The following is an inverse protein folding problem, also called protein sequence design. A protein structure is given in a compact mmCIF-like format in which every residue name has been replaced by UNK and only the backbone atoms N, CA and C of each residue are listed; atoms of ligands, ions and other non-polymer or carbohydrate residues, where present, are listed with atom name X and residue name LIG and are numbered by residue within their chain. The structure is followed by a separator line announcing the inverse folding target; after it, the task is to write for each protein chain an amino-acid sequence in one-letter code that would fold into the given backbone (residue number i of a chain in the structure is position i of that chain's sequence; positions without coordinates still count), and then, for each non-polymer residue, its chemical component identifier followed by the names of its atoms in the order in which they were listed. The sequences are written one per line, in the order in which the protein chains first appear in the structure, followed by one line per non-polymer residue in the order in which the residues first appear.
data_IF_653417888635
#
_entry.id   IF_653417888635
#
_cell.length_a   1.000
_cell.length_b   1.000
_cell.length_c   1.000
_cell.angle_alpha   90.00
_cell.angle_beta   90.00
_cell.angle_gamma   90.00
#
_symmetry.space_group_name_H-M   'P 1'
#
loop_
_entity.id
_entity.type
_entity.pdbx_description
1 polymer ?
#
# COMPACT_ATOMS: atom_id res chain seq x y z
N UNK A 1 1.91 9.20 9.49
CA UNK A 1 2.86 9.26 8.97
C UNK A 1 3.46 9.59 7.66
N UNK A 2 2.99 9.43 6.45
CA UNK A 2 3.13 10.30 5.30
C UNK A 2 3.16 11.76 5.30
N UNK A 3 2.16 12.07 6.17
CA UNK A 3 2.09 13.61 6.28
C UNK A 3 2.86 14.25 7.05
N UNK A 4 3.79 13.95 7.87
CA UNK A 4 4.88 13.74 8.73
C UNK A 4 5.73 14.06 7.74
N UNK A 5 6.18 13.41 6.63
CA UNK A 5 7.00 13.45 5.56
C UNK A 5 7.01 14.82 4.69
N UNK A 6 5.89 15.05 4.50
CA UNK A 6 5.49 16.26 3.52
C UNK A 6 4.42 15.76 2.21
N UNK A 7 4.07 14.82 2.45
CA UNK A 7 3.01 14.45 1.72
C UNK A 7 1.52 14.95 2.10
N UNK A 8 1.12 15.26 0.49
CA UNK A 8 -0.27 15.70 0.16
C UNK A 8 -1.69 14.07 0.78
N UNK A 9 -2.39 13.90 2.11
CA UNK A 9 -2.17 12.32 1.90
C UNK A 9 -3.80 12.85 2.68
N UNK A 10 -4.70 12.08 1.62
CA UNK A 10 -5.99 11.95 1.97
C UNK A 10 -6.00 10.63 2.64
N UNK A 11 -6.82 10.25 3.27
CA UNK A 11 -7.86 9.11 4.13
C UNK A 11 -9.47 9.62 3.83
N UNK A 12 -10.07 8.31 3.17
CA UNK A 12 -11.18 8.55 2.95
C UNK A 12 -12.26 7.07 3.74
N UNK A 13 -13.43 7.62 3.72
CA UNK A 13 -14.18 5.97 4.13
C UNK A 13 -15.05 5.60 2.65
N UNK A 14 -14.79 4.61 1.92
CA UNK A 14 -15.67 3.65 1.76
C UNK A 14 -17.22 4.29 1.58
N UNK A 15 -17.91 3.71 -0.09
CA UNK A 15 -19.62 3.30 0.14
C UNK A 15 -19.48 2.54 1.35
N UNK A 16 -21.38 3.10 1.99
CA UNK A 16 -21.71 2.79 2.94
C UNK A 16 -21.58 2.57 4.26
N UNK A 17 -19.76 3.51 4.40
CA UNK A 17 -19.05 3.36 5.51
C UNK A 17 -19.21 5.26 6.21
N UNK A 18 -19.60 4.89 7.20
CA UNK A 18 -20.31 6.37 8.23
C UNK A 18 -20.92 7.27 7.45
N UNK A 19 -20.25 8.44 6.77
CA UNK A 19 -21.07 9.16 6.46
C UNK A 19 -21.47 8.91 4.59
N UNK A 20 -20.38 7.97 4.10
CA UNK A 20 -20.10 7.65 2.85
C UNK A 20 -21.37 7.07 2.08
N UNK A 21 -21.68 7.51 0.95
CA UNK A 21 -23.50 7.09 0.66
C UNK A 21 -23.17 5.83 -0.13
N UNK A 22 -24.13 4.98 -0.47
CA UNK A 22 -24.35 3.84 -1.43
C UNK A 22 -24.12 2.64 -0.01
N UNK A 23 -23.77 1.57 -0.69
CA UNK A 23 -23.38 0.04 -0.09
C UNK A 23 -22.25 -0.49 -0.32
N UNK A 24 -21.85 -1.26 0.42
CA UNK A 24 -20.78 -2.39 0.31
C UNK A 24 -20.89 -2.86 -1.59
N UNK A 25 -19.94 -3.43 -1.74
CA UNK A 25 -19.73 -3.72 -3.62
C UNK A 25 -19.55 -5.20 -3.57
N UNK A 26 -18.52 -5.38 -2.70
CA UNK A 26 -17.45 -6.16 -2.70
C UNK A 26 -16.22 -6.07 -3.70
N UNK A 27 -15.54 -5.10 -3.60
CA UNK A 27 -14.92 -4.67 -4.50
C UNK A 27 -14.94 -3.51 -5.44
N UNK A 28 -15.69 -3.31 -6.34
CA UNK A 28 -16.14 -3.16 -7.67
C UNK A 28 -16.01 -1.66 -7.39
N UNK A 29 -16.71 -1.52 -6.25
CA UNK A 29 -17.13 0.18 -5.65
C UNK A 29 -16.60 0.58 -5.06
N UNK A 30 -15.85 -0.27 -4.50
CA UNK A 30 -14.84 0.44 -3.73
C UNK A 30 -13.44 0.95 -4.42
N UNK A 31 -12.88 0.09 -5.57
CA UNK A 31 -12.32 0.60 -6.54
C UNK A 31 -12.52 2.00 -7.29
N UNK A 32 -13.56 1.73 -7.09
CA UNK A 32 -14.15 2.96 -8.11
C UNK A 32 -13.62 4.14 -7.40
N UNK A 33 -14.36 4.37 -6.00
CA UNK A 33 -14.32 5.21 -4.54
C UNK A 33 -12.89 5.60 -4.43
N UNK A 34 -11.77 4.65 -4.86
CA UNK A 34 -10.66 4.80 -4.27
C UNK A 34 -9.57 5.67 -5.55
N UNK A 35 -10.20 5.17 -6.72
CA UNK A 35 -9.72 5.79 -8.22
C UNK A 35 -10.14 7.43 -7.68
N UNK A 36 -11.76 7.75 -7.44
CA UNK A 36 -12.66 8.74 -7.63
C UNK A 36 -11.80 9.64 -6.51
N UNK A 37 -11.22 9.43 -5.39
CA UNK A 37 -10.37 9.75 -3.94
C UNK A 37 -9.03 10.02 -4.64
N UNK A 38 -8.13 9.17 -5.52
CA UNK A 38 -6.94 10.14 -5.76
C UNK A 38 -7.35 10.90 -7.07
N UNK A 39 -8.19 10.72 -7.70
CA UNK A 39 -8.57 11.79 -8.89
C UNK A 39 -8.41 13.34 -8.28
N UNK A 40 -9.34 13.18 -7.73
CA UNK A 40 -9.42 14.58 -5.98
C UNK A 40 -8.52 14.95 -5.96
N UNK A 41 -7.64 14.05 -5.21
CA UNK A 41 -6.21 14.54 -4.38
C UNK A 41 -5.52 14.90 -5.50
N UNK A 42 -4.92 14.44 -6.71
CA UNK A 42 -3.90 14.49 -7.98
C UNK A 42 -4.95 16.11 -7.91
N UNK A 43 -6.09 16.21 -8.38
CA UNK A 43 -6.18 17.55 -9.02
C UNK A 43 -6.26 18.79 -8.07
N UNK A 44 -6.51 18.56 -6.55
CA UNK A 44 -5.41 19.37 -5.35
C UNK A 44 -4.26 19.56 -5.90
N UNK A 45 -3.33 18.77 -6.17
CA UNK A 45 -2.02 18.93 -6.43
C UNK A 45 -1.48 18.71 -7.74
N UNK A 46 -1.84 19.14 -8.40
CA UNK A 46 -1.39 19.20 -10.03
C UNK A 46 0.39 19.49 -10.49
N UNK A 47 0.93 19.68 -9.41
CA UNK A 47 2.38 19.93 -9.46
C UNK A 47 2.62 18.26 -8.69
N UNK A 48 2.85 17.69 -8.17
CA UNK A 48 2.75 16.55 -7.76
C UNK A 48 3.39 15.42 -8.96
N UNK A 49 4.52 14.59 -8.35
CA UNK A 49 5.31 13.61 -9.64
C UNK A 49 5.59 12.37 -9.03
N UNK A 50 4.71 12.48 -8.21
CA UNK A 50 4.59 11.29 -7.29
C UNK A 50 3.28 10.70 -6.46
N UNK A 51 2.84 9.39 -6.26
CA UNK A 51 1.57 8.68 -6.06
C UNK A 51 2.02 7.80 -5.41
N UNK A 52 1.59 7.58 -3.66
CA UNK A 52 1.65 6.53 -3.13
C UNK A 52 0.17 5.88 -2.26
N UNK A 53 0.18 4.87 -2.79
CA UNK A 53 -1.38 4.13 -2.26
C UNK A 53 -0.57 3.17 -0.95
N UNK A 54 -1.55 3.10 0.06
CA UNK A 54 -1.39 2.39 1.55
C UNK A 54 -3.11 1.87 2.01
N UNK A 55 -2.58 0.85 2.43
CA UNK A 55 -4.08 0.05 2.15
C UNK A 55 -4.02 -0.98 3.72
N UNK A 56 -4.88 -1.51 4.45
CA UNK A 56 -4.79 -2.20 5.92
C UNK A 56 -5.72 -2.75 4.83
N UNK A 57 -5.88 -4.56 5.16
CA UNK A 57 -6.63 -5.61 5.30
C UNK A 57 -7.41 -5.29 3.90
N UNK A 58 -8.54 -5.30 3.89
CA UNK A 58 -9.35 -5.12 2.54
C UNK A 58 -8.75 -3.97 1.87
N UNK A 59 -8.78 -2.68 2.56
CA UNK A 59 -7.96 -1.83 1.52
C UNK A 59 -6.12 -1.92 1.31
N UNK A 60 -5.98 -2.92 1.45
CA UNK A 60 -4.17 -3.55 0.98
C UNK A 60 -5.12 -4.09 -0.58
N UNK A 61 -6.34 -5.15 -0.48
CA UNK A 61 -6.25 -5.38 -1.78
C UNK A 61 -6.76 -4.44 -2.56
N UNK A 62 -7.84 -3.58 -2.22
CA UNK A 62 -8.07 -2.40 -3.23
C UNK A 62 -7.24 -1.43 -3.90
N UNK A 63 -6.14 -1.17 -2.99
CA UNK A 63 -5.38 -0.28 -2.88
C UNK A 63 -4.49 -1.07 -4.51
N UNK A 64 -3.82 -2.29 -4.22
CA UNK A 64 -3.34 -2.98 -5.38
C UNK A 64 -3.91 -3.29 -6.31
N UNK A 65 -5.38 -3.51 -6.12
CA UNK A 65 -5.93 -3.10 -7.62
C UNK A 65 -5.76 -2.14 -8.48
N UNK A 66 -6.40 -0.50 -7.44
CA UNK A 66 -5.93 0.84 -7.81
C UNK A 66 -4.29 0.95 -8.81
N UNK A 67 -3.53 0.52 -7.68
CA UNK A 67 -1.82 0.28 -8.69
C UNK A 67 -2.13 -0.29 -9.60
N UNK A 68 -2.57 -1.32 -10.00
CA UNK A 68 -2.42 -2.25 -11.14
C UNK A 68 -3.01 -1.16 -12.42
N UNK A 69 -4.03 -0.21 -12.36
CA UNK A 69 -5.08 0.72 -13.07
C UNK A 69 -4.07 2.17 -13.41
N UNK A 70 -3.00 2.72 -12.19
CA UNK A 70 -2.81 3.83 -12.44
C UNK A 70 -1.42 4.22 -12.60
N UNK A 71 -0.29 3.94 -13.81
CA UNK A 71 1.00 3.51 -13.81
C UNK A 71 1.46 5.24 -12.74
N UNK A 72 0.67 6.07 -12.86
CA UNK A 72 1.39 7.16 -11.86
C UNK A 72 1.40 7.13 -9.98
N UNK A 73 1.04 5.72 -10.22
CA UNK A 73 1.67 4.93 -8.49
C UNK A 73 2.78 4.23 -8.49
N UNK A 74 3.51 5.06 -7.57
CA UNK A 74 5.17 5.16 -7.51
C UNK A 74 5.26 4.35 -6.12
N UNK A 75 4.64 3.84 -5.87
CA UNK A 75 5.18 3.12 -4.21
C UNK A 75 3.47 3.06 -3.64
N UNK A 76 3.57 1.72 -2.65
CA UNK A 76 2.63 1.07 -2.05
C UNK A 76 3.23 0.54 -0.84
N UNK A 77 2.26 0.98 0.34
CA UNK A 77 2.08 -0.06 1.42
C UNK A 77 0.63 -0.79 1.87
N UNK A 78 1.16 -2.13 2.02
CA UNK A 78 -0.02 -3.37 2.39
C UNK A 78 0.43 -3.90 3.57
N UNK A 79 -0.93 -3.48 4.39
CA UNK A 79 -0.77 -4.08 5.85
C UNK A 79 -1.47 -4.77 6.22
N UNK A 80 -1.26 -6.16 7.21
CA UNK A 80 -1.86 -6.97 6.60
C UNK A 80 -2.99 -8.03 5.79
N UNK A 81 -2.57 -8.06 4.39
CA UNK A 81 -3.09 -7.96 3.37
C UNK A 81 -3.90 -9.42 3.50
N UNK A 82 -5.50 -9.92 3.09
CA UNK A 82 -6.20 -10.82 3.19
C UNK A 82 -6.18 -11.92 2.10
N UNK A 83 -4.49 -12.26 2.34
CA UNK A 83 -4.48 -13.09 0.64
C UNK A 83 -4.96 -14.71 0.68
N UNK A 84 -5.38 -15.08 1.89
CA UNK A 84 -6.37 -16.14 2.36
C UNK A 84 -7.70 -15.66 1.78
N UNK A 85 -8.30 -15.06 1.30
CA UNK A 85 -9.26 -14.33 1.37
C UNK A 85 -9.89 -13.87 0.02
N UNK A 86 -8.55 -12.94 -0.35
CA UNK A 86 -8.68 -12.12 -1.82
C UNK A 86 -7.39 -12.95 -2.56
N UNK A 87 -7.61 -12.57 -4.03
CA UNK A 87 -6.83 -13.01 -5.14
C UNK A 87 -5.53 -11.79 -5.29
N UNK A 88 -4.31 -12.32 -4.88
CA UNK A 88 -3.66 -10.82 -5.51
C UNK A 88 -2.46 -11.61 -6.49
N UNK A 89 -3.09 -12.28 -7.13
CA UNK A 89 -2.15 -12.70 -8.50
C UNK A 89 -2.18 -11.89 -9.54
N UNK A 90 -3.12 -10.64 -9.72
CA UNK A 90 -3.37 -10.05 -10.59
C UNK A 90 -1.79 -9.04 -10.26
N UNK A 91 -1.25 -8.84 -9.72
CA UNK A 91 0.48 -8.42 -9.56
C UNK A 91 0.91 -9.17 -9.78
N UNK A 92 1.02 -10.24 -11.04
CA UNK A 92 2.02 -11.28 -11.29
C UNK A 92 2.72 -10.62 -12.78
N UNK A 93 3.31 -9.72 -13.36
CA UNK A 93 4.31 -9.25 -12.18
C UNK A 93 4.08 -7.90 -11.93
N UNK A 94 4.71 -7.15 -10.35
CA UNK A 94 3.86 -6.32 -9.78
C UNK A 94 4.92 -4.75 -10.53
N UNK A 95 4.03 -4.08 -10.88
CA UNK A 95 4.43 -3.24 -11.65
C UNK A 95 5.82 -2.16 -10.13
N UNK A 96 5.30 -1.88 -9.72
CA UNK A 96 5.99 -1.12 -8.43
C UNK A 96 6.47 -1.57 -7.26
N UNK A 97 7.70 -0.67 -6.96
CA UNK A 97 8.40 -1.29 -5.77
C UNK A 97 7.30 -0.76 -4.40
N UNK A 98 7.29 -1.84 -3.36
CA UNK A 98 6.55 -1.59 -2.48
C UNK A 98 6.74 -1.94 -0.58
N UNK A 99 6.21 -2.03 -0.04
CA UNK A 99 6.19 -2.65 1.82
C UNK A 99 5.00 -3.55 1.55
N UNK A 100 5.15 -5.06 2.32
CA UNK A 100 3.77 -5.72 2.88
C UNK A 100 4.55 -5.91 4.73
N UNK A 101 3.31 -5.80 5.07
CA UNK A 101 3.58 -5.32 6.58
C UNK A 101 2.61 -6.53 7.28
N UNK A 102 3.09 -7.71 8.13
CA UNK A 102 2.30 -8.80 7.51
C UNK A 102 2.32 -8.75 10.02
N UNK A 103 1.65 -9.07 10.69
CA UNK A 103 1.56 -9.63 12.00
C UNK A 103 1.99 -11.35 11.89
N UNK A 104 3.19 -11.47 12.96
CA UNK A 104 3.13 -12.94 12.88
C UNK A 104 2.74 -14.23 13.65
N UNK A 105 1.68 -13.31 14.45
CA UNK A 105 0.62 -14.23 14.86
C UNK A 105 -0.65 -13.73 14.68
N UNK A 106 -0.48 -13.70 12.89
CA UNK A 106 -2.05 -13.28 12.17
C UNK A 106 -2.82 -14.75 12.27
N UNK A 107 -3.83 -14.96 12.69
CA UNK A 107 -5.09 -15.95 12.83
C UNK A 107 -5.57 -16.25 11.37
N UNK A 108 -5.55 -15.24 10.53
CA UNK A 108 -6.51 -15.06 9.12
C UNK A 108 -5.34 -15.78 8.03
N UNK A 109 -4.18 -14.86 7.78
CA UNK A 109 -3.22 -15.50 6.74
C UNK A 109 -1.99 -15.44 7.50
N UNK A 110 -1.07 -16.83 7.55
CA UNK A 110 0.14 -16.84 7.94
C UNK A 110 1.32 -15.72 6.96
N UNK A 111 2.25 -15.83 8.07
CA UNK A 111 3.30 -15.36 7.06
C UNK A 111 4.12 -16.08 6.15
N UNK A 112 3.88 -17.23 5.74
CA UNK A 112 4.38 -18.02 4.59
C UNK A 112 3.69 -18.10 3.54
N UNK A 113 2.55 -17.51 3.75
CA UNK A 113 1.24 -17.19 2.80
C UNK A 113 1.72 -15.63 1.94
N UNK A 114 2.22 -14.96 2.92
CA UNK A 114 2.60 -13.87 2.37
C UNK A 114 3.83 -13.36 1.61
N UNK A 115 4.86 -14.67 1.95
CA UNK A 115 6.20 -14.96 1.66
C UNK A 115 5.88 -15.59 -0.10
N UNK A 116 5.06 -16.34 -0.29
CA UNK A 116 4.64 -17.00 -1.73
C UNK A 116 4.10 -16.41 -2.18
N UNK A 117 3.38 -15.69 -2.00
CA UNK A 117 2.37 -13.87 -3.14
C UNK A 117 3.20 -13.42 -3.17
N UNK A 118 4.56 -12.64 -2.04
CA UNK A 118 5.43 -12.17 -2.79
C UNK A 118 6.56 -12.79 -4.07
N UNK A 119 6.63 -13.84 -3.69
CA UNK A 119 8.17 -14.46 -4.46
C UNK A 119 6.95 -14.95 -6.47
N UNK A 120 5.62 -14.90 -6.18
CA UNK A 120 4.97 -15.51 -7.56
C UNK A 120 5.42 -13.79 -8.33
N UNK A 121 4.77 -12.98 -7.52
CA UNK A 121 4.72 -11.31 -7.85
C UNK A 121 5.63 -10.36 -8.23
N UNK A 122 7.17 -10.52 -7.61
CA UNK A 122 8.23 -9.78 -7.66
C UNK A 122 9.17 -10.43 -8.45
N UNK A 123 8.65 -11.22 -9.71
CA UNK A 123 9.24 -11.77 -11.30
C UNK A 123 9.95 -10.70 -12.05
N UNK A 124 9.43 -9.10 -11.52
CA UNK A 124 10.00 -8.19 -12.48
C UNK A 124 11.05 -7.72 -12.08
N UNK A 125 12.43 -7.62 -13.03
CA UNK A 125 13.29 -6.68 -12.80
C UNK A 125 12.91 -5.29 -12.47
N UNK A 126 14.01 -4.87 -11.69
CA UNK A 126 14.02 -3.58 -11.24
C UNK A 126 12.60 -3.20 -10.25
N UNK A 127 12.26 -3.98 -9.87
CA UNK A 127 10.88 -3.51 -8.84
C UNK A 127 11.41 -4.88 -7.73
N UNK A 128 11.41 -4.26 -6.24
CA UNK A 128 11.39 -4.84 -5.19
C UNK A 128 10.22 -4.51 -3.89
N UNK A 129 10.00 -6.01 -3.45
CA UNK A 129 9.01 -6.18 -2.70
C UNK A 129 9.33 -6.24 -1.22
N UNK A 130 9.53 -5.76 -0.49
CA UNK A 130 9.96 -5.71 1.02
C UNK A 130 8.76 -6.33 1.93
N UNK A 131 8.87 -7.37 2.98
CA UNK A 131 8.23 -8.11 3.89
C UNK A 131 8.52 -7.41 5.08
N UNK A 132 7.94 -6.76 5.76
CA UNK A 132 8.10 -6.59 7.19
C UNK A 132 7.24 -7.22 8.12
N UNK A 133 7.56 -8.85 8.86
CA UNK A 133 6.95 -9.60 10.19
C UNK A 133 7.19 -8.62 11.09
N UNK A 134 5.97 -8.38 11.61
CA UNK A 134 6.18 -8.36 13.33
C UNK A 134 5.82 -9.10 14.10
N UNK A 135 7.00 -10.10 14.73
CA UNK A 135 6.72 -11.33 15.99
C UNK A 135 5.52 -10.64 16.19
N UNK A 136 5.27 -11.94 16.97
CA UNK A 136 4.10 -11.79 18.04
C UNK A 136 2.88 -10.82 17.70
N UNK A 137 3.04 -9.61 16.57
CA UNK A 137 1.65 -9.10 16.59
C UNK A 137 0.35 -10.03 15.56
N UNK A 138 -0.35 -9.72 16.03
CA UNK A 138 -1.84 -10.03 15.69
C UNK A 138 -2.05 -9.43 14.10
N UNK A 139 -3.47 -9.47 13.41
CA UNK A 139 -3.40 -9.01 12.23
C UNK A 139 -4.15 -7.52 12.30
N UNK A 140 -4.30 -7.30 13.74
CA UNK A 140 -4.88 -5.64 13.96
C UNK A 140 -3.44 -5.18 14.40
N UNK A 141 -2.42 -5.59 14.58
CA UNK A 141 -1.07 -5.10 15.44
C UNK A 141 -1.72 -4.09 16.54
N UNK A 142 -2.52 -4.66 17.77
CA UNK A 142 -3.04 -3.95 18.62
C UNK A 142 -2.04 -3.22 19.72
N UNK A 143 -1.10 -4.83 20.00
CA UNK A 143 -0.14 -4.28 20.89
C UNK A 143 1.41 -3.82 20.37
N UNK A 144 1.13 -4.04 18.82
CA UNK A 144 2.62 -3.79 17.90
C UNK A 144 2.46 -2.82 17.28
N UNK A 145 1.28 -1.73 17.21
CA UNK A 145 1.51 -0.85 16.32
C UNK A 145 2.85 0.24 15.99
N UNK A 146 3.17 0.41 17.25
CA UNK A 146 4.58 1.06 16.73
C UNK A 146 5.51 0.55 16.10
N UNK A 147 5.46 -0.79 16.56
CA UNK A 147 6.29 -1.55 15.56
C UNK A 147 6.40 -1.14 14.17
N UNK A 148 5.43 -1.89 13.78
CA UNK A 148 4.23 -1.97 12.74
C UNK A 148 4.70 -0.45 11.66
N UNK A 149 4.55 0.67 12.47
CA UNK A 149 4.72 2.25 12.21
C UNK A 149 6.06 2.34 11.59
N UNK A 150 6.68 1.75 12.64
CA UNK A 150 8.55 2.20 12.47
C UNK A 150 8.88 1.30 11.33
N UNK A 151 8.93 0.51 11.15
CA UNK A 151 8.97 -0.80 9.59
C UNK A 151 8.36 0.17 8.51
N UNK A 152 7.06 0.84 8.47
CA UNK A 152 6.36 1.64 7.58
C UNK A 152 7.21 2.56 7.25
N UNK A 153 7.60 3.69 8.44
CA UNK A 153 8.30 4.68 8.15
C UNK A 153 9.49 4.44 7.87
N UNK A 154 10.51 3.50 8.47
CA UNK A 154 12.19 3.48 7.80
C UNK A 154 12.14 3.05 6.17
N UNK A 155 10.85 2.17 5.93
CA UNK A 155 10.75 2.37 4.64
C UNK A 155 10.55 3.09 3.82
N UNK A 156 9.52 4.06 4.07
CA UNK A 156 9.75 5.07 3.51
C UNK A 156 10.36 6.09 3.51
N UNK A 157 11.37 6.32 4.65
CA UNK A 157 12.43 7.23 4.70
C UNK A 157 14.35 6.96 4.05
N UNK A 158 13.78 5.60 3.35
CA UNK A 158 14.67 4.86 2.58
C UNK A 158 14.00 5.03 0.96
N UNK A 159 13.18 5.09 0.55
CA UNK A 159 12.68 5.32 -1.01
C UNK A 159 12.56 7.19 -0.93
N UNK A 160 11.98 8.02 -0.01
CA UNK A 160 12.46 9.22 -0.08
C UNK A 160 13.59 9.67 -0.58
N UNK A 161 14.54 9.17 0.38
CA UNK A 161 15.90 9.69 0.69
C UNK A 161 16.74 9.57 -0.75
N UNK A 162 16.51 8.54 -1.66
CA UNK A 162 17.36 7.59 -2.84
C UNK A 162 16.70 8.09 -3.47
N UNK A 163 15.50 9.11 -3.62
CA UNK A 163 15.07 9.61 -5.14
C UNK A 163 15.44 10.62 -4.64
N UNK A 164 15.45 11.82 -3.27
CA UNK A 164 16.10 13.24 -3.77
C UNK A 164 17.51 12.86 -4.49
N UNK A 165 18.45 11.90 -3.91
CA UNK A 165 19.74 11.95 -4.24
C UNK A 165 19.65 11.75 -5.67
N UNK A 166 18.59 10.44 -6.25
CA UNK A 166 18.74 10.31 -7.94
C UNK A 166 18.66 11.59 -8.83
N UNK A 167 17.66 12.53 -7.87
CA UNK A 167 17.03 13.78 -9.04
C UNK A 167 18.18 14.63 -8.80
N UNK A 168 19.06 14.85 -7.82
CA UNK A 168 20.50 15.55 -7.71
C UNK A 168 21.27 15.63 -8.74
N UNK A 169 21.25 14.23 -8.92
CA UNK A 169 22.86 13.87 -9.79
C UNK A 169 22.39 13.82 -11.57
N UNK A 170 21.15 14.20 -11.27
CA UNK A 170 20.70 14.30 -12.96
C UNK A 170 20.99 16.00 -13.29
N UNK A 171 21.14 16.77 -12.50
CA UNK A 171 20.56 18.28 -12.54
C UNK A 171 21.99 18.61 -12.39
N UNK A 172 23.39 18.26 -12.26
CA UNK A 172 25.07 18.41 -11.64
C UNK A 172 25.88 18.11 -12.95
#
# INVERSE_FOLDING_TARGET
MFQARGFSVLRFNFRGVGKSQGSYDNGEGELADAATAMDWLQNQNPASTECWIAGFSFGSWIGMQLMMRRPEITGFISISPPASTHDFTFLAPCPVSGLIVQGGENSQVSSDRILQLVDKISKQKGVTIDVGIIERANQFFSAHLNEAMEAVSKYVDGRTTKMNDSTQKLIG
#
